data_IF_779744942687
#
_entry.id   IF_779744942687
#
_cell.length_a   1.000
_cell.length_b   1.000
_cell.length_c   1.000
_cell.angle_alpha   90.00
_cell.angle_beta   90.00
_cell.angle_gamma   90.00
#
_symmetry.space_group_name_H-M   'P 1'
#
loop_
_entity.id
_entity.type
_entity.pdbx_description
1 polymer ?
#
# COMPACT_ATOMS: atom_id res chain seq x y z
N UNK A 1 22.45 -4.82 3.12
CA UNK A 1 22.68 -3.26 3.99
C UNK A 1 21.46 -3.56 5.36
N UNK A 2 21.68 -3.34 6.37
CA UNK A 2 20.59 -3.58 7.39
C UNK A 2 19.24 -2.43 7.01
N UNK A 3 18.18 -2.89 7.90
CA UNK A 3 17.19 -1.50 7.60
C UNK A 3 17.27 -0.48 8.31
N UNK A 4 17.78 -0.22 9.42
CA UNK A 4 18.34 1.19 9.71
C UNK A 4 19.78 1.84 8.86
N UNK A 5 20.20 1.11 8.15
CA UNK A 5 21.40 1.78 7.31
C UNK A 5 20.47 2.16 5.70
N UNK A 6 19.40 1.83 5.57
CA UNK A 6 18.81 1.64 4.28
C UNK A 6 18.24 2.67 4.68
N UNK A 7 17.27 2.93 5.35
CA UNK A 7 16.10 4.02 5.85
C UNK A 7 16.98 5.49 5.89
N UNK A 8 18.42 5.09 6.40
CA UNK A 8 18.89 6.68 6.63
C UNK A 8 19.70 7.03 5.61
N UNK A 9 19.46 6.23 4.52
CA UNK A 9 20.09 6.12 3.33
C UNK A 9 19.27 7.49 2.43
N UNK A 10 20.20 8.23 1.51
CA UNK A 10 19.08 9.85 0.93
C UNK A 10 18.33 9.37 -0.31
N UNK A 11 18.41 8.14 -0.70
CA UNK A 11 17.30 7.54 -1.59
C UNK A 11 16.33 7.70 -0.57
N UNK A 12 15.74 6.60 0.57
CA UNK A 12 14.61 6.55 1.02
C UNK A 12 14.43 7.97 1.80
N UNK A 13 15.52 8.76 2.06
CA UNK A 13 14.51 10.14 2.94
C UNK A 13 13.92 10.91 1.54
N UNK A 14 14.33 10.36 0.51
CA UNK A 14 14.34 11.74 -0.54
C UNK A 14 12.60 11.41 -0.89
N UNK A 15 12.07 9.86 -0.92
CA UNK A 15 10.93 9.13 -1.26
C UNK A 15 9.85 9.81 0.10
N UNK A 16 10.50 9.45 1.49
CA UNK A 16 9.94 9.59 2.26
C UNK A 16 9.35 11.21 2.60
N UNK A 17 10.36 12.41 2.22
CA UNK A 17 10.28 13.74 2.25
C UNK A 17 9.18 13.74 1.04
N UNK A 18 8.76 13.60 -0.03
CA UNK A 18 7.72 13.57 -1.00
C UNK A 18 6.62 12.82 -0.33
N UNK A 19 6.84 11.81 0.14
CA UNK A 19 5.45 11.37 0.97
C UNK A 19 4.74 11.85 2.41
N UNK A 20 5.78 12.67 2.72
CA UNK A 20 5.45 13.82 4.05
C UNK A 20 4.51 15.27 3.21
N UNK A 21 5.25 15.36 2.59
CA UNK A 21 4.54 16.20 1.26
C UNK A 21 3.00 16.42 1.20
N UNK A 22 2.96 15.11 0.48
CA UNK A 22 1.41 14.01 -0.17
C UNK A 22 0.54 14.70 1.13
N UNK A 23 1.09 14.07 2.39
CA UNK A 23 -0.07 14.16 3.48
C UNK A 23 -0.41 15.70 3.55
N UNK A 24 0.55 16.58 3.60
CA UNK A 24 0.04 18.13 3.90
C UNK A 24 -0.62 18.26 2.76
N UNK A 25 -0.25 17.86 1.35
CA UNK A 25 -1.33 18.72 0.46
C UNK A 25 -2.73 17.75 0.41
N UNK A 26 -3.32 16.84 0.94
CA UNK A 26 -3.84 15.88 0.51
C UNK A 26 -5.39 16.46 0.26
N UNK A 27 -5.39 17.46 1.37
CA UNK A 27 -6.89 18.37 1.56
C UNK A 27 -6.70 19.05 0.52
N UNK A 28 -5.53 19.78 -0.08
CA UNK A 28 -5.76 20.34 -1.21
C UNK A 28 -6.13 19.76 -2.52
N UNK A 29 -5.62 18.27 -2.73
CA UNK A 29 -5.55 17.88 -3.89
C UNK A 29 -7.16 17.40 -3.91
N UNK A 30 -7.71 16.83 -2.47
CA UNK A 30 -9.62 16.41 -2.54
C UNK A 30 -10.20 17.91 -3.05
N UNK A 31 -10.00 18.98 -2.32
CA UNK A 31 -10.45 20.40 -2.77
C UNK A 31 -10.22 20.79 -4.32
N UNK A 32 -8.98 20.45 -4.54
CA UNK A 32 -8.66 20.90 -6.31
C UNK A 32 -9.47 19.79 -7.25
N UNK A 33 -9.83 18.45 -6.81
CA UNK A 33 -10.61 17.57 -7.62
C UNK A 33 -11.91 17.58 -7.59
N UNK A 34 -12.41 17.99 -6.25
CA UNK A 34 -13.96 18.64 -6.55
C UNK A 34 -13.74 19.94 -7.03
N UNK A 35 -13.31 21.42 -7.41
CA UNK A 35 -13.45 22.12 -8.09
C UNK A 35 -13.07 21.90 -9.82
N UNK A 36 -12.05 21.09 -10.20
CA UNK A 36 -12.43 20.31 -11.50
C UNK A 36 -13.42 19.57 -11.80
N UNK A 37 -13.75 19.06 -11.04
CA UNK A 37 -15.29 18.10 -11.37
C UNK A 37 -16.38 19.40 -11.54
N UNK A 38 -16.74 20.10 -10.28
CA UNK A 38 -17.59 21.91 -10.63
C UNK A 38 -17.38 22.36 -11.97
N UNK A 39 -16.07 22.58 -12.46
CA UNK A 39 -15.86 23.00 -13.92
C UNK A 39 -16.25 22.31 -14.72
N UNK A 40 -16.19 21.23 -14.82
CA UNK A 40 -16.71 20.21 -15.95
C UNK A 40 -18.35 20.13 -16.04
N UNK A 41 -18.73 20.00 -14.71
CA UNK A 41 -20.63 19.92 -14.22
C UNK A 41 -21.05 21.63 -15.12
N UNK A 42 -19.95 22.63 -14.73
CA UNK A 42 -20.58 23.82 -15.35
C UNK A 42 -20.12 23.93 -16.94
N UNK A 43 -19.31 23.25 -17.43
CA UNK A 43 -19.27 23.27 -19.29
C UNK A 43 -20.55 22.25 -19.16
N UNK A 44 -20.69 21.39 -19.01
CA UNK A 44 -22.08 20.73 -19.16
C UNK A 44 -23.22 21.17 -19.16
N UNK A 45 -23.57 22.30 -18.29
CA UNK A 45 -24.48 23.25 -17.92
C UNK A 45 -24.23 24.11 -19.07
N UNK A 46 -23.72 24.72 -19.37
CA UNK A 46 -23.31 25.83 -20.31
C UNK A 46 -23.83 25.46 -21.78
N UNK A 47 -23.14 23.62 -22.31
CA UNK A 47 -23.44 23.40 -23.34
C UNK A 47 -24.52 22.55 -24.14
N UNK A 48 -25.23 21.45 -23.02
CA UNK A 48 -25.70 20.41 -23.26
C UNK A 48 -26.94 21.30 -22.30
N UNK A 49 -27.53 21.28 -21.04
CA UNK A 49 -28.27 21.01 -19.86
C UNK A 49 -29.07 22.67 -20.14
N UNK A 50 -28.76 23.40 -20.44
CA UNK A 50 -29.76 25.19 -20.99
C UNK A 50 -30.11 24.14 -21.75
N UNK A 51 -31.84 25.43 -21.78
CA UNK A 51 -32.82 25.28 -23.09
C UNK A 51 -31.67 26.08 -24.15
N UNK A 52 -32.35 25.91 -24.87
CA UNK A 52 -31.78 26.54 -26.64
C UNK A 52 -31.72 28.17 -26.28
N UNK A 53 -32.72 28.34 -26.16
CA UNK A 53 -33.37 29.57 -25.92
C UNK A 53 -32.38 30.46 -25.14
N UNK A 54 -31.98 29.74 -23.97
CA UNK A 54 -30.51 30.44 -23.38
C UNK A 54 -29.09 30.06 -23.65
N UNK A 55 -28.65 29.29 -24.68
CA UNK A 55 -27.71 29.07 -25.53
C UNK A 55 -26.87 30.11 -26.32
N UNK A 56 -26.33 31.27 -25.17
CA UNK A 56 -25.74 31.85 -26.39
C UNK A 56 -24.26 31.59 -26.73
N UNK A 57 -23.66 31.86 -28.08
CA UNK A 57 -22.58 31.92 -28.18
C UNK A 57 -21.36 32.28 -27.04
N UNK A 58 -21.49 33.07 -26.32
CA UNK A 58 -20.71 33.86 -25.32
C UNK A 58 -20.54 32.09 -24.18
N UNK A 59 -21.60 31.83 -23.80
CA UNK A 59 -22.10 30.66 -23.07
C UNK A 59 -21.09 29.68 -23.50
N UNK A 60 -21.76 29.72 -24.81
CA UNK A 60 -20.91 28.45 -25.65
C UNK A 60 -19.16 28.36 -25.71
N UNK A 61 -18.70 29.51 -25.84
CA UNK A 61 -17.18 29.47 -25.59
C UNK A 61 -16.83 29.74 -24.01
N UNK A 62 -17.84 30.21 -22.86
CA UNK A 62 -17.84 30.00 -21.41
C UNK A 62 -17.51 28.17 -21.16
N UNK A 63 -18.48 27.82 -21.80
CA UNK A 63 -18.51 26.06 -21.57
C UNK A 63 -17.36 24.93 -21.81
N UNK A 64 -17.07 25.85 -23.61
CA UNK A 64 -15.51 25.18 -23.95
C UNK A 64 -14.32 25.56 -22.78
N UNK A 65 -14.34 26.59 -22.33
CA UNK A 65 -13.24 27.23 -20.97
C UNK A 65 -12.92 26.06 -20.48
N UNK A 66 -14.38 26.76 -19.38
CA UNK A 66 -14.72 25.97 -18.37
C UNK A 66 -14.24 24.32 -18.26
N UNK A 67 -14.62 23.42 -19.78
CA UNK A 67 -14.26 21.99 -19.73
C UNK A 67 -13.25 21.93 -19.96
N UNK A 68 -12.49 22.54 -20.53
CA UNK A 68 -10.80 22.53 -20.76
C UNK A 68 -10.00 22.89 -19.92
N UNK A 69 -10.20 23.95 -18.50
CA UNK A 69 -9.54 24.26 -17.65
C UNK A 69 -9.88 23.12 -16.32
N UNK A 70 -11.24 22.30 -16.33
CA UNK A 70 -11.73 21.18 -15.36
C UNK A 70 -11.00 19.96 -16.14
N UNK A 71 -10.60 19.51 -17.46
CA UNK A 71 -9.38 18.72 -17.72
C UNK A 71 -8.68 18.82 -16.93
N UNK A 72 -8.15 19.94 -17.48
CA UNK A 72 -6.15 20.27 -17.46
C UNK A 72 -6.11 19.99 -15.41
N UNK A 73 -7.13 20.56 -14.56
CA UNK A 73 -7.18 20.57 -13.49
C UNK A 73 -6.82 19.17 -12.71
N UNK A 74 -7.72 18.04 -13.45
CA UNK A 74 -7.98 16.47 -13.09
C UNK A 74 -6.84 15.85 -13.31
N UNK A 75 -6.48 16.68 -14.63
CA UNK A 75 -5.13 15.87 -14.89
C UNK A 75 -3.38 15.63 -14.55
N UNK A 76 -3.38 17.14 -14.28
CA UNK A 76 -2.61 17.80 -13.14
C UNK A 76 -2.53 17.49 -11.50
N UNK A 77 -4.11 17.29 -11.32
CA UNK A 77 -3.79 17.02 -9.59
C UNK A 77 -3.60 14.88 -10.13
N UNK A 78 -4.18 14.70 -10.69
CA UNK A 78 -4.38 13.11 -10.95
C UNK A 78 -2.06 12.73 -10.92
N UNK A 79 -1.98 13.26 -11.65
CA UNK A 79 -0.15 12.98 -11.22
C UNK A 79 0.14 14.05 -10.21
N UNK A 80 -0.11 14.92 -9.69
CA UNK A 80 0.38 15.54 -8.21
C UNK A 80 0.13 14.17 -7.20
N UNK A 81 -0.78 13.64 -6.97
CA UNK A 81 -1.48 12.66 -6.63
C UNK A 81 -1.28 11.32 -6.26
N UNK A 82 -0.97 10.93 -7.74
CA UNK A 82 0.42 10.00 -7.83
C UNK A 82 1.52 9.78 -7.19
N UNK A 83 2.41 11.16 -7.58
CA UNK A 83 3.50 11.60 -6.47
C UNK A 83 3.69 11.28 -5.72
N UNK A 84 2.41 11.79 -4.84
CA UNK A 84 2.55 11.84 -3.48
C UNK A 84 2.10 10.73 -2.78
N UNK A 85 0.84 9.62 -3.59
CA UNK A 85 0.46 9.05 -2.48
C UNK A 85 1.79 7.87 -1.92
N UNK A 86 2.59 7.43 -2.74
CA UNK A 86 3.83 6.26 -2.43
C UNK A 86 3.36 5.46 -3.16
N UNK A 87 2.17 5.70 -3.77
CA UNK A 87 2.03 4.00 -4.70
C UNK A 87 2.30 4.36 -6.16
N UNK A 88 2.50 3.45 -6.46
CA UNK A 88 2.21 3.35 -8.47
C UNK A 88 0.89 3.32 -8.72
N UNK A 89 0.81 3.58 -9.86
CA UNK A 89 -0.72 3.31 -10.72
C UNK A 89 -1.69 2.20 -10.33
N UNK A 90 -0.66 1.14 -10.23
CA UNK A 90 -1.41 -0.30 -9.64
C UNK A 90 -2.14 0.09 -7.85
N UNK A 91 -1.89 1.03 -7.30
CA UNK A 91 -1.73 0.91 -6.02
C UNK A 91 -0.70 0.23 -4.94
N UNK A 92 0.15 -0.49 -5.13
CA UNK A 92 0.90 -1.03 -4.65
C UNK A 92 2.21 0.37 -3.84
N UNK A 93 2.58 -0.47 -3.11
CA UNK A 93 3.83 0.92 -2.43
C UNK A 93 4.82 0.69 -3.72
N UNK A 94 5.60 2.09 -3.89
CA UNK A 94 6.88 2.27 -4.14
C UNK A 94 7.95 1.48 -4.20
N UNK A 95 8.44 0.98 -4.71
CA UNK A 95 9.59 -0.18 -4.67
C UNK A 95 10.82 0.79 -3.56
N UNK A 96 10.91 1.04 -3.25
CA UNK A 96 11.50 1.65 -2.69
C UNK A 96 11.43 1.75 -0.89
N UNK A 97 9.99 1.84 -1.09
CA UNK A 97 9.30 2.10 0.54
C UNK A 97 8.99 0.29 0.60
N UNK A 98 8.34 -0.49 -0.36
CA UNK A 98 8.40 -2.12 -0.08
C UNK A 98 9.85 -2.82 0.09
N UNK A 99 11.10 -1.99 0.01
CA UNK A 99 12.54 -2.83 -0.04
C UNK A 99 12.53 -2.65 1.45
N UNK A 100 12.04 -1.23 2.02
CA UNK A 100 12.23 -1.07 3.63
C UNK A 100 11.24 -1.88 4.25
N UNK A 101 10.03 -2.56 4.17
CA UNK A 101 9.36 -3.21 4.97
C UNK A 101 10.05 -4.55 3.99
N UNK A 102 10.49 -5.19 3.17
CA UNK A 102 11.88 -6.45 2.99
C UNK A 102 12.53 -6.21 4.24
N UNK A 103 13.73 -5.26 4.26
CA UNK A 103 14.45 -5.73 4.79
C UNK A 103 14.21 -5.59 7.08
N UNK A 104 13.41 -4.68 7.18
CA UNK A 104 12.49 -4.85 8.56
C UNK A 104 11.76 -6.31 8.78
N UNK A 105 11.04 -6.59 7.72
CA UNK A 105 10.86 -8.47 7.86
C UNK A 105 11.69 -9.35 7.89
N UNK A 106 12.79 -9.05 7.20
CA UNK A 106 14.35 -9.51 7.44
C UNK A 106 14.87 -9.96 8.35
N UNK A 107 14.97 -8.38 9.47
CA UNK A 107 15.61 -8.62 10.78
C UNK A 107 14.82 -9.05 12.24
N UNK A 108 13.25 -8.57 11.57
CA UNK A 108 12.84 -8.79 12.80
C UNK A 108 11.34 -10.06 12.73
N UNK A 109 10.90 -10.41 11.55
CA UNK A 109 9.88 -11.16 11.40
C UNK A 109 10.18 -12.16 10.72
N UNK A 110 11.02 -12.68 10.15
CA UNK A 110 11.67 -13.83 9.75
C UNK A 110 11.86 -15.09 10.63
N UNK A 111 12.27 -14.69 11.80
CA UNK A 111 12.41 -15.43 12.67
C UNK A 111 11.12 -16.08 13.77
N UNK A 112 10.60 -16.94 14.48
CA UNK A 112 9.70 -17.27 15.41
C UNK A 112 8.50 -18.30 14.66
N UNK A 113 8.75 -18.37 13.34
CA UNK A 113 7.80 -19.42 12.69
C UNK A 113 7.51 -20.51 12.84
N UNK A 114 6.68 -21.23 13.23
CA UNK A 114 6.41 -22.83 13.73
C UNK A 114 5.57 -23.58 12.48
N UNK A 115 6.30 -24.88 12.13
CA UNK A 115 5.21 -25.73 11.52
C UNK A 115 5.20 -26.87 12.10
N UNK A 116 3.31 -26.84 12.56
CA UNK A 116 3.04 -27.94 13.13
C UNK A 116 1.96 -29.01 12.03
N UNK A 117 2.75 -30.35 12.05
CA UNK A 117 2.40 -31.20 11.16
C UNK A 117 2.01 -30.46 9.33
N UNK A 118 3.28 -29.63 9.09
CA UNK A 118 3.35 -29.49 7.98
C UNK A 118 2.78 -27.90 7.54
N UNK A 119 1.64 -27.42 8.62
CA UNK A 119 0.77 -26.28 8.70
C UNK A 119 1.93 -25.43 9.44
N UNK A 120 2.03 -23.96 8.58
CA UNK A 120 2.06 -22.47 9.07
C UNK A 120 0.37 -21.86 9.25
N UNK A 121 0.53 -21.89 10.40
CA UNK A 121 -1.16 -21.09 10.92
C UNK A 121 -0.46 -19.67 11.63
N UNK A 122 -0.64 -18.42 11.06
CA UNK A 122 -0.66 -17.58 11.69
C UNK A 122 -2.21 -16.49 11.78
N UNK A 123 -1.72 -15.35 12.77
CA UNK A 123 -3.13 -14.29 12.93
C UNK A 123 -2.49 -13.10 13.27
N UNK A 124 -3.24 -12.07 12.28
CA UNK A 124 -2.73 -10.82 12.35
C UNK A 124 -4.02 -9.87 12.72
N UNK A 125 -3.07 -9.01 13.77
CA UNK A 125 -4.55 -8.27 14.66
C UNK A 125 -3.95 -6.64 14.09
N UNK A 126 -4.86 -6.13 13.57
CA UNK A 126 -4.33 -4.61 13.52
C UNK A 126 -5.85 -4.18 14.07
N UNK A 127 -5.15 -2.99 15.10
CA UNK A 127 -6.03 -2.04 15.70
C UNK A 127 -5.76 -0.65 14.84
N UNK A 128 -6.79 0.29 15.28
CA UNK A 128 -6.92 1.25 14.12
C UNK A 128 -7.07 2.35 15.16
N UNK A 129 -6.86 3.92 14.80
CA UNK A 129 -7.99 5.23 15.89
C UNK A 129 -8.95 5.09 14.60
N UNK A 130 -9.87 6.23 15.31
CA UNK A 130 -11.02 6.35 14.66
C UNK A 130 -11.26 5.76 12.86
N UNK A 131 -12.48 5.76 13.17
CA UNK A 131 -13.00 4.72 11.40
C UNK A 131 -11.60 4.19 10.72
N UNK A 132 -10.57 3.69 11.33
CA UNK A 132 -10.14 2.78 10.44
C UNK A 132 -8.93 4.04 9.98
N UNK A 133 -8.57 5.06 10.13
CA UNK A 133 -7.54 5.70 9.52
C UNK A 133 -6.64 5.88 9.76
N UNK A 134 -6.05 5.66 10.98
CA UNK A 134 -5.02 5.53 11.47
C UNK A 134 -4.65 4.73 12.45
N UNK A 135 -3.22 3.86 12.08
CA UNK A 135 -2.85 2.39 12.30
C UNK A 135 -2.38 2.78 14.08
N UNK A 136 -2.77 1.99 15.11
CA UNK A 136 -2.55 2.16 16.35
C UNK A 136 -1.51 0.54 16.40
N UNK A 137 -2.00 -0.02 16.35
CA UNK A 137 -0.84 -1.19 17.09
C UNK A 137 -0.98 -2.38 15.59
N UNK A 138 -0.22 -2.85 15.80
CA UNK A 138 -0.05 -4.35 15.18
C UNK A 138 0.08 -5.71 16.03
N UNK A 139 -0.75 -6.79 15.64
CA UNK A 139 -0.25 -7.85 16.67
C UNK A 139 0.20 -9.23 15.52
N UNK A 140 1.09 -9.92 15.47
CA UNK A 140 1.67 -11.03 14.74
C UNK A 140 1.17 -12.40 15.71
N UNK A 141 0.29 -13.12 15.64
CA UNK A 141 -0.18 -14.35 16.42
C UNK A 141 0.36 -15.31 15.64
N UNK A 142 1.72 -16.19 16.14
CA UNK A 142 2.29 -17.76 15.28
C UNK A 142 2.85 -18.66 15.85
N UNK A 143 2.80 -20.12 15.89
CA UNK A 143 3.35 -20.84 16.86
C UNK A 143 2.93 -20.74 18.55
N UNK A 144 2.12 -20.41 18.66
CA UNK A 144 1.32 -19.96 20.08
C UNK A 144 1.71 -19.01 20.65
N UNK A 145 2.67 -17.95 20.49
CA UNK A 145 3.17 -16.52 20.26
C UNK A 145 2.73 -15.61 19.93
N UNK A 146 2.68 -14.66 21.01
CA UNK A 146 1.79 -13.14 20.24
C UNK A 146 3.05 -12.22 20.58
N UNK A 147 3.39 -11.52 18.86
CA UNK A 147 4.18 -10.58 19.17
C UNK A 147 3.86 -9.28 18.93
N UNK A 148 3.65 -8.10 19.39
CA UNK A 148 3.67 -6.67 19.21
C UNK A 148 4.89 -6.51 17.96
N UNK A 149 4.64 -5.80 17.04
CA UNK A 149 5.09 -5.39 15.69
C UNK A 149 5.58 -3.91 15.98
N UNK A 150 7.24 -4.23 15.81
CA UNK A 150 7.17 -2.37 16.50
C UNK A 150 7.27 -1.74 15.01
N UNK A 151 5.80 -0.43 14.81
CA UNK A 151 6.06 0.43 13.75
C UNK A 151 6.28 1.80 13.57
N UNK A 152 6.74 2.05 15.12
CA UNK A 152 7.68 3.34 14.90
C UNK A 152 9.28 3.63 14.31
N UNK A 153 9.16 2.20 14.03
CA UNK A 153 10.01 2.12 12.36
C UNK A 153 10.47 2.82 11.01
N UNK A 154 8.95 2.95 10.66
CA UNK A 154 8.00 3.49 9.86
C UNK A 154 7.15 4.86 9.83
N UNK A 155 7.84 5.54 11.16
CA UNK A 155 7.20 7.07 11.23
C UNK A 155 5.70 7.42 11.11
N UNK A 156 4.88 6.39 11.26
CA UNK A 156 3.21 6.08 11.29
C UNK A 156 2.83 6.62 9.39
N UNK A 157 3.77 6.27 8.62
CA UNK A 157 3.81 5.73 7.05
C UNK A 157 2.73 4.76 6.78
N UNK A 158 2.96 3.25 7.65
CA UNK A 158 2.46 2.32 7.23
C UNK A 158 0.72 2.46 7.04
N UNK A 159 -0.19 1.88 6.56
CA UNK A 159 -1.11 1.91 5.89
C UNK A 159 -1.83 0.60 6.70
N UNK A 160 -3.10 0.12 6.62
CA UNK A 160 -3.80 -0.82 7.21
C UNK A 160 -2.81 -2.43 6.15
N UNK A 161 -3.62 -1.94 5.03
CA UNK A 161 -3.34 -2.81 3.57
C UNK A 161 -1.85 -3.15 3.38
N UNK A 162 -0.85 -1.91 3.74
CA UNK A 162 0.33 -2.90 4.08
C UNK A 162 0.90 -3.73 5.03
N UNK A 163 0.09 -3.88 6.13
CA UNK A 163 0.77 -5.20 7.20
C UNK A 163 0.95 -6.12 7.04
N UNK A 164 -0.27 -6.39 6.12
CA UNK A 164 -0.45 -8.01 5.16
C UNK A 164 1.16 -8.26 4.78
N UNK A 165 1.59 -7.18 3.44
CA UNK A 165 2.33 -7.52 3.19
C UNK A 165 3.94 -7.58 3.62
N UNK A 166 3.87 -6.79 4.99
CA UNK A 166 4.96 -6.61 5.76
C UNK A 166 5.65 -8.15 6.58
N UNK A 167 4.34 -8.56 6.90
CA UNK A 167 4.29 -10.13 7.78
C UNK A 167 4.71 -10.88 6.70
N UNK A 168 3.78 -10.84 5.29
CA UNK A 168 4.29 -12.28 4.61
C UNK A 168 5.98 -12.06 3.79
N UNK A 169 6.62 -10.52 4.19
CA UNK A 169 7.95 -10.46 3.62
C UNK A 169 8.53 -11.35 4.89
N UNK A 170 8.32 -11.32 6.03
CA UNK A 170 9.18 -12.47 6.95
C UNK A 170 8.56 -13.93 6.50
N UNK A 171 7.44 -13.98 6.67
CA UNK A 171 7.15 -15.63 6.19
C UNK A 171 7.99 -16.08 5.47
N UNK A 172 7.72 -14.95 3.94
CA UNK A 172 8.61 -16.03 2.88
C UNK A 172 9.71 -15.66 2.93
N UNK A 173 10.49 -15.14 3.79
CA UNK A 173 12.04 -15.02 3.77
C UNK A 173 12.36 -16.30 5.21
N UNK A 174 11.88 -16.71 5.77
CA UNK A 174 11.31 -17.85 6.61
C UNK A 174 11.34 -19.40 5.75
N UNK A 175 10.56 -19.10 5.31
CA UNK A 175 10.76 -20.33 3.55
C UNK A 175 11.96 -20.43 3.24
N UNK A 176 12.55 -19.42 2.76
CA UNK A 176 14.08 -19.36 2.02
C UNK A 176 15.11 -19.84 3.10
N UNK A 177 15.17 -19.07 4.19
CA UNK A 177 16.24 -19.61 4.76
C UNK A 177 16.00 -21.50 5.22
N UNK A 178 14.40 -21.48 5.61
CA UNK A 178 14.89 -22.46 6.11
C UNK A 178 14.08 -23.71 5.36
N UNK A 179 14.72 -25.08 4.77
CA UNK A 179 14.19 -25.77 3.76
C UNK A 179 12.93 -26.80 4.82
N UNK A 180 11.75 -26.37 5.19
CA UNK A 180 11.03 -27.16 6.64
C UNK A 180 9.69 -27.46 4.77
N UNK A 181 9.40 -29.28 5.43
CA UNK A 181 8.24 -29.21 4.59
C UNK A 181 7.16 -28.79 4.91
N UNK A 182 6.01 -28.28 3.86
CA UNK A 182 5.00 -27.16 4.08
C UNK A 182 4.27 -28.20 3.17
N UNK A 183 2.77 -28.29 4.28
CA UNK A 183 1.92 -29.09 3.16
C UNK A 183 0.69 -27.72 3.53
N UNK A 184 0.60 -26.40 4.20
CA UNK A 184 -0.69 -25.72 4.07
C UNK A 184 0.21 -24.59 5.13
N UNK A 185 -0.37 -23.19 4.30
CA UNK A 185 -0.24 -21.86 4.53
C UNK A 185 -1.38 -21.43 5.30
N UNK A 186 -1.73 -21.37 6.43
CA UNK A 186 -3.45 -20.22 7.04
C UNK A 186 -3.05 -19.26 7.33
N UNK A 187 -3.66 -18.00 7.02
CA UNK A 187 -3.33 -16.82 7.39
C UNK A 187 -5.04 -16.33 7.73
N UNK A 188 -5.66 -15.70 9.26
CA UNK A 188 -6.66 -15.36 9.82
C UNK A 188 -6.19 -13.27 9.89
N UNK A 189 -6.93 -12.88 9.44
CA UNK A 189 -6.48 -11.50 9.85
C UNK A 189 -7.94 -10.38 10.47
N UNK A 190 -7.43 -10.31 11.61
CA UNK A 190 -8.49 -9.47 12.31
C UNK A 190 -8.25 -7.73 12.34
N UNK A 191 -9.10 -7.01 12.31
CA UNK A 191 -9.15 -5.69 12.54
C UNK A 191 -10.30 -5.19 13.29
N UNK A 192 -9.50 -4.44 14.67
CA UNK A 192 -10.32 -4.19 15.79
C UNK A 192 -11.05 -4.84 16.25
N UNK A 193 -10.76 -6.23 16.73
CA UNK A 193 -11.28 -7.37 17.25
C UNK A 193 -12.14 -8.24 16.18
N UNK A 194 -12.63 -7.57 15.41
CA UNK A 194 -13.54 -8.57 13.88
C UNK A 194 -12.92 -9.22 13.30
N UNK A 195 -12.75 -10.82 13.58
CA UNK A 195 -12.14 -12.12 12.90
C UNK A 195 -12.71 -11.78 11.52
N UNK A 196 -11.48 -11.75 10.35
CA UNK A 196 -12.01 -12.30 9.09
C UNK A 196 -12.14 -13.28 8.63
N UNK A 197 -12.20 -14.09 7.71
CA UNK A 197 -12.46 -15.42 7.43
C UNK A 197 -10.80 -15.91 7.37
N UNK A 198 -10.65 -17.02 7.28
CA UNK A 198 -8.73 -17.59 7.32
C UNK A 198 -9.06 -18.11 5.94
N UNK A 199 -8.04 -18.02 5.17
CA UNK A 199 -7.29 -17.70 3.89
C UNK A 199 -6.17 -18.85 3.99
N UNK A 200 -6.63 -19.53 3.24
CA UNK A 200 -5.21 -20.15 2.82
C UNK A 200 -4.00 -19.37 1.34
N UNK A 201 -2.86 -19.21 1.47
CA UNK A 201 -1.55 -18.94 0.96
C UNK A 201 -1.31 -20.22 0.36
N UNK A 202 -1.17 -21.16 0.60
CA UNK A 202 -0.42 -22.86 0.19
C UNK A 202 -1.82 -23.84 1.23
N UNK A 203 -1.86 -24.65 -0.05
CA UNK A 203 -2.63 -25.76 0.39
C UNK A 203 -2.01 -26.80 -0.49
N UNK A 204 -2.24 -28.22 -0.21
CA UNK A 204 -2.21 -29.69 -0.88
C UNK A 204 -1.04 -29.44 -1.85
N UNK A 205 0.01 -28.99 -0.76
CA UNK A 205 1.36 -29.01 -2.19
C UNK A 205 1.54 -27.94 -2.82
N UNK A 206 0.32 -26.80 -2.93
CA UNK A 206 -0.03 -25.85 -4.17
C UNK A 206 -0.19 -24.59 -3.40
N UNK A 207 0.44 -23.38 -4.12
CA UNK A 207 0.16 -21.80 -4.02
C UNK A 207 -1.39 -21.58 -4.72
N UNK A 208 -1.98 -20.95 -3.49
CA UNK A 208 -3.88 -20.50 -3.82
C UNK A 208 -3.35 -19.38 -5.00
N UNK A 209 -4.23 -18.85 -5.38
CA UNK A 209 -4.27 -17.62 -6.36
C UNK A 209 -3.64 -16.39 -5.73
N UNK A 210 -4.19 -16.23 -4.25
CA UNK A 210 -3.77 -15.17 -3.25
C UNK A 210 -2.45 -15.49 -3.12
N UNK A 211 -2.05 -16.41 -2.34
CA UNK A 211 -0.80 -16.80 -2.09
C UNK A 211 0.62 -16.40 -3.52
N UNK A 212 0.04 -16.75 -4.49
CA UNK A 212 1.04 -16.69 -5.88
C UNK A 212 1.25 -15.09 -6.17
N UNK A 213 0.01 -14.46 -5.85
CA UNK A 213 0.28 -13.08 -5.73
C UNK A 213 1.29 -12.73 -5.05
N UNK A 214 0.61 -12.37 -3.51
CA UNK A 214 1.77 -12.37 -2.26
C UNK A 214 3.20 -12.71 -2.73
N UNK A 215 3.67 -14.22 -2.94
CA UNK A 215 4.83 -14.61 -3.36
C UNK A 215 5.10 -13.75 -4.35
N UNK A 216 4.73 -13.72 -5.64
CA UNK A 216 4.92 -12.61 -6.97
C UNK A 216 5.66 -11.40 -6.27
N UNK A 217 4.88 -10.61 -5.85
CA UNK A 217 5.13 -9.13 -5.10
C UNK A 217 6.09 -9.80 -4.08
N UNK A 218 6.45 -10.15 -3.57
CA UNK A 218 7.64 -10.80 -2.22
C UNK A 218 9.44 -10.91 -3.55
N UNK A 219 9.17 -11.36 -4.38
CA UNK A 219 9.61 -12.10 -5.23
C UNK A 219 10.13 -10.78 -6.48
N UNK A 220 9.61 -9.88 -6.82
CA UNK A 220 9.67 -8.53 -7.29
C UNK A 220 10.54 -7.39 -6.43
N UNK A 221 10.23 -7.57 -5.22
CA UNK A 221 10.53 -6.86 -3.94
C UNK A 221 12.76 -7.06 -4.07
N UNK A 222 12.52 -8.26 -4.18
CA UNK A 222 13.61 -9.07 -3.69
C UNK A 222 14.57 -8.88 -5.20
N UNK A 223 14.17 -8.76 -6.32
CA UNK A 223 14.68 -8.72 -7.29
C UNK A 223 15.55 -7.29 -7.72
N UNK A 224 14.12 -6.32 -7.17
CA UNK A 224 14.72 -5.08 -7.23
C UNK A 224 15.30 -4.78 -6.31
N UNK A 225 15.40 -5.41 -4.80
CA UNK A 225 16.45 -4.72 -3.85
C UNK A 225 17.81 -4.92 -4.04
N UNK A 226 18.38 -6.65 -5.10
CA UNK A 226 19.47 -7.13 -5.41
C UNK A 226 19.87 -6.31 -6.66
N UNK A 227 19.06 -5.96 -7.77
CA UNK A 227 19.70 -5.31 -9.07
C UNK A 227 20.17 -4.02 -8.29
N UNK A 228 19.66 -3.43 -7.17
CA UNK A 228 20.25 -1.89 -6.87
C UNK A 228 21.30 -2.14 -5.95
N UNK A 229 21.68 -3.35 -5.14
CA UNK A 229 22.70 -3.86 -4.55
C UNK A 229 22.38 -3.90 -3.08
N UNK A 230 21.35 -3.40 -2.67
CA UNK A 230 20.71 -3.15 -1.53
C UNK A 230 20.67 -4.64 -0.42
N UNK A 231 20.72 -5.88 -0.94
CA UNK A 231 21.54 -6.73 -0.07
C UNK A 231 22.27 -7.33 -0.81
N UNK A 232 23.18 -8.48 -0.76
CA UNK A 232 23.74 -9.39 -1.58
C UNK A 232 23.13 -10.79 -0.27
N UNK A 233 23.34 -12.07 -1.10
CA UNK A 233 23.05 -13.12 -0.15
C UNK A 233 24.14 -13.22 0.72
#
# INVERSE_FOLDING_TARGET
>A
MKFKEYIASERFQREMSDLGKGKKWNKLIIVGWLIGVAFLVGALVCLELLPEELRTDGLGVLGIVLGAIGVVVLIALSFFGAKFSGRDDNGRRKPVYAVAMLLYARENLADGWRVDNGLIAFSISVTTEEKGKELKSVTLERGGERTEVDLAAFNGSLEVLDITGLILCGLFTFLERSPVPVTAIRSTFRLNEREGKPIFLYRNGKWTLTGKLQKGEYQSIERYARKKGIYEE
#
